data_IF_252729996474
#
_entry.id   IF_252729996474
#
_cell.length_a   1.000
_cell.length_b   1.000
_cell.length_c   1.000
_cell.angle_alpha   90.00
_cell.angle_beta   90.00
_cell.angle_gamma   90.00
#
_symmetry.space_group_name_H-M   'P 1'
#
loop_
_entity.id
_entity.type
_entity.pdbx_description
1 polymer ?
#
# COMPACT_ATOMS: atom_id res chain seq x y z
N UNK A 1 -6.43 23.69 7.00
CA UNK A 1 -6.61 25.22 6.82
C UNK A 1 -6.96 26.14 7.89
N UNK A 2 -6.54 27.48 7.64
CA UNK A 2 -6.32 27.77 8.83
C UNK A 2 -7.71 29.78 8.14
N UNK A 3 -8.87 29.24 8.10
CA UNK A 3 -9.40 30.75 7.13
C UNK A 3 -9.33 32.19 8.76
N UNK A 4 -8.64 32.14 9.60
CA UNK A 4 -8.82 33.26 10.43
C UNK A 4 -7.40 34.04 10.59
N UNK A 5 -7.60 35.10 10.98
CA UNK A 5 -6.24 36.53 10.99
C UNK A 5 -4.99 35.98 11.73
N UNK A 6 -5.43 35.38 12.83
CA UNK A 6 -4.10 34.58 13.48
C UNK A 6 -3.43 32.91 13.52
N UNK A 7 -1.94 32.99 13.45
CA UNK A 7 -1.74 31.70 13.48
C UNK A 7 -2.43 30.63 14.08
N UNK A 8 -2.67 29.15 14.11
CA UNK A 8 -3.09 28.30 14.75
C UNK A 8 -1.51 27.51 14.79
N UNK A 9 -1.84 26.27 16.21
CA UNK A 9 -1.22 25.17 16.25
C UNK A 9 -1.79 23.45 16.06
N UNK A 10 -1.78 23.37 15.51
CA UNK A 10 -2.64 22.01 15.28
C UNK A 10 -1.87 20.49 15.64
N UNK A 11 -2.14 19.99 16.82
CA UNK A 11 -1.54 18.13 17.10
C UNK A 11 -2.51 17.47 16.26
N UNK A 12 -1.52 16.41 16.11
CA UNK A 12 -2.64 15.52 15.38
C UNK A 12 -2.30 14.22 15.93
N UNK A 13 -3.14 13.04 15.95
CA UNK A 13 -3.00 11.75 16.93
C UNK A 13 -3.49 10.74 15.90
N UNK A 14 -3.23 9.66 15.61
CA UNK A 14 -3.76 8.17 15.43
C UNK A 14 -3.80 7.26 16.15
N UNK A 15 -5.05 7.28 16.93
CA UNK A 15 -4.95 5.45 18.16
C UNK A 15 -5.66 4.86 17.35
N UNK A 16 -5.19 3.46 17.82
CA UNK A 16 -5.54 2.36 17.35
C UNK A 16 -7.04 2.30 18.07
N UNK A 17 -7.95 1.45 17.39
CA UNK A 17 -9.61 1.31 17.65
C UNK A 17 -9.88 -0.27 18.03
N UNK A 18 -10.05 -0.65 19.04
CA UNK A 18 -10.52 -1.57 19.55
C UNK A 18 -9.21 -2.80 20.30
N UNK A 19 -9.21 -3.91 20.15
CA UNK A 19 -8.21 -4.74 20.45
C UNK A 19 -7.07 -5.06 19.25
N UNK A 20 -6.98 -4.62 18.17
CA UNK A 20 -6.04 -4.14 17.50
C UNK A 20 -5.00 -3.79 18.46
N UNK A 21 -4.35 -4.72 19.20
CA UNK A 21 -3.44 -3.83 20.24
C UNK A 21 -2.33 -4.15 19.00
N UNK A 22 -1.25 -4.00 19.17
CA UNK A 22 -0.01 -4.05 18.07
C UNK A 22 0.70 -5.32 19.09
N UNK A 23 0.61 -6.50 18.91
CA UNK A 23 1.77 -7.63 19.53
C UNK A 23 2.89 -6.98 19.99
N UNK A 24 3.10 -7.20 21.36
CA UNK A 24 3.76 -6.89 22.23
C UNK A 24 5.75 -6.33 21.07
N UNK A 25 6.34 -5.06 21.08
CA UNK A 25 7.21 -4.72 20.47
C UNK A 25 6.46 -3.70 19.07
N UNK A 26 5.52 -4.52 18.68
CA UNK A 26 5.13 -3.87 17.48
C UNK A 26 4.65 -2.31 17.49
N UNK A 27 4.81 -1.79 16.24
CA UNK A 27 4.28 -0.05 16.20
C UNK A 27 2.83 -0.42 15.34
N UNK A 28 2.30 0.66 15.88
CA UNK A 28 0.67 0.55 14.94
C UNK A 28 0.56 0.93 13.45
N UNK A 29 0.40 -0.03 12.08
CA UNK A 29 1.13 0.60 10.80
C UNK A 29 0.61 1.87 10.35
N UNK A 30 -0.40 2.64 10.84
CA UNK A 30 -1.15 3.90 10.90
C UNK A 30 0.07 5.25 11.17
N UNK A 31 0.42 5.57 10.61
CA UNK A 31 1.66 6.55 11.27
C UNK A 31 1.03 8.17 10.66
N UNK A 32 1.33 9.43 11.56
CA UNK A 32 1.06 10.64 10.97
C UNK A 32 2.40 11.43 11.22
N UNK A 33 2.69 12.18 10.70
CA UNK A 33 3.88 12.70 9.92
C UNK A 33 3.37 14.07 9.65
N UNK A 34 3.79 15.17 10.29
CA UNK A 34 4.24 16.00 11.23
C UNK A 34 2.96 15.82 12.27
N UNK A 35 3.58 15.56 13.64
CA UNK A 35 2.62 15.52 14.38
C UNK A 35 1.89 16.96 15.11
N UNK A 36 2.78 17.52 14.61
CA UNK A 36 2.38 18.98 14.75
C UNK A 36 2.53 19.67 14.05
N UNK A 37 1.83 21.27 13.66
CA UNK A 37 1.88 21.73 12.39
C UNK A 37 1.55 23.46 12.89
N UNK A 38 2.45 24.08 12.37
CA UNK A 38 1.38 25.75 12.66
C UNK A 38 1.54 26.12 11.65
N UNK A 39 -0.35 26.40 11.15
CA UNK A 39 -0.70 27.26 10.28
C UNK A 39 -0.79 28.46 10.21
N UNK A 40 0.21 29.34 9.37
CA UNK A 40 -0.08 31.07 9.34
C UNK A 40 -1.60 31.46 8.81
N UNK A 41 -2.25 32.50 9.26
CA UNK A 41 -3.56 33.35 8.77
C UNK A 41 -3.64 32.63 7.38
N UNK A 42 -5.11 32.11 6.77
CA UNK A 42 -5.43 32.63 5.56
C UNK A 42 -4.63 30.88 4.76
N UNK A 43 -3.49 30.29 5.27
CA UNK A 43 -2.94 29.56 4.67
C UNK A 43 -3.39 27.80 5.26
N UNK A 44 -2.77 27.00 4.48
CA UNK A 44 -2.97 25.73 5.07
C UNK A 44 -1.62 24.94 4.66
N UNK A 45 -1.62 23.63 5.38
CA UNK A 45 -0.72 22.95 5.35
C UNK A 45 -1.18 21.32 5.56
N UNK A 46 0.22 20.52 5.09
CA UNK A 46 -0.08 19.10 4.48
C UNK A 46 0.56 17.85 5.47
N UNK A 47 -0.24 17.21 6.33
CA UNK A 47 0.17 16.14 6.43
C UNK A 47 0.55 14.92 5.50
N UNK A 48 1.56 13.58 6.13
CA UNK A 48 1.00 12.81 5.30
C UNK A 48 0.97 11.78 6.88
N UNK A 49 -0.66 10.90 6.07
CA UNK A 49 -0.53 9.42 7.00
C UNK A 49 -0.03 8.37 6.41
N UNK A 50 0.80 7.86 6.92
CA UNK A 50 1.64 6.44 6.47
C UNK A 50 1.10 5.16 7.09
N UNK A 51 0.87 4.44 5.67
CA UNK A 51 -0.01 3.30 6.21
C UNK A 51 1.28 1.88 5.95
N UNK A 52 1.55 0.94 6.53
CA UNK A 52 2.26 0.01 6.74
C UNK A 52 2.31 -1.49 7.47
N UNK A 53 1.03 -2.42 6.40
CA UNK A 53 0.58 -3.10 7.33
C UNK A 53 1.84 -4.64 7.58
N UNK A 54 1.94 -5.18 8.68
CA UNK A 54 2.77 -6.42 9.05
C UNK A 54 1.88 -7.76 8.88
N UNK A 55 0.35 -7.93 8.64
CA UNK A 55 -0.22 -8.36 8.54
C UNK A 55 -1.49 -8.35 7.94
N UNK A 56 -2.36 -9.74 7.12
CA UNK A 56 -3.65 -9.49 6.26
C UNK A 56 -4.88 -9.20 7.19
N UNK A 57 -4.74 -8.00 7.47
CA UNK A 57 -6.25 -7.82 8.43
C UNK A 57 -6.58 -6.31 8.24
N UNK A 58 -7.70 -5.96 8.02
CA UNK A 58 -8.37 -4.73 8.43
C UNK A 58 -8.10 -3.81 9.81
N UNK A 59 -7.10 -3.00 9.66
CA UNK A 59 -6.51 -1.76 10.95
C UNK A 59 -7.56 -0.52 10.94
N UNK A 60 -7.86 -0.05 12.26
CA UNK A 60 -9.23 0.99 12.42
C UNK A 60 -8.39 1.24 13.14
N UNK A 61 -8.56 3.19 13.29
CA UNK A 61 -8.29 4.26 13.89
C UNK A 61 -8.72 5.20 13.92
N UNK A 62 -9.14 6.02 14.99
CA UNK A 62 -9.26 7.41 15.26
C UNK A 62 -8.34 8.09 14.71
N UNK A 63 -8.31 8.97 13.96
CA UNK A 63 -7.10 10.25 13.70
C UNK A 63 -8.53 11.37 14.56
N UNK A 64 -6.97 12.18 14.95
CA UNK A 64 -7.94 13.45 16.00
C UNK A 64 -6.67 14.52 15.31
N UNK A 65 -7.17 15.58 14.74
CA UNK A 65 -6.59 17.13 14.90
C UNK A 65 -6.71 17.98 15.83
N UNK A 66 -6.26 18.70 16.93
CA UNK A 66 -6.49 19.80 17.73
C UNK A 66 -6.47 20.76 17.58
N UNK A 67 -6.86 21.65 17.84
CA UNK A 67 -6.58 23.24 17.74
C UNK A 67 -5.74 23.55 19.10
N UNK A 68 -4.42 24.05 19.05
CA UNK A 68 -4.13 24.45 20.62
C UNK A 68 -4.48 26.10 21.16
N UNK A 69 -4.89 25.68 22.08
CA UNK A 69 -6.18 26.89 22.76
C UNK A 69 -7.03 27.80 21.83
N UNK A 70 -7.93 26.23 21.59
CA UNK A 70 -9.18 26.60 20.45
C UNK A 70 -9.77 27.26 21.12
N UNK A 71 -10.51 28.53 21.48
CA UNK A 71 -11.57 28.99 22.65
C UNK A 71 -12.93 28.68 22.07
N UNK A 72 -13.22 27.76 21.00
CA UNK A 72 -14.53 26.81 20.70
C UNK A 72 -14.60 25.34 20.56
N UNK A 73 -15.22 25.15 21.66
CA UNK A 73 -15.33 23.72 21.73
C UNK A 73 -15.87 23.08 20.39
N UNK A 74 -16.74 23.23 19.68
CA UNK A 74 -17.07 22.48 18.63
C UNK A 74 -16.20 22.83 16.70
N UNK A 75 -15.52 23.94 17.19
CA UNK A 75 -14.55 23.68 15.99
C UNK A 75 -12.68 23.47 16.61
N UNK A 76 -12.62 23.32 17.74
CA UNK A 76 -11.15 23.32 18.01
C UNK A 76 -10.86 21.82 17.33
N UNK A 77 -11.36 20.64 17.32
CA UNK A 77 -11.41 19.50 17.59
C UNK A 77 -11.81 18.76 15.80
N UNK A 78 -11.20 18.63 15.16
CA UNK A 78 -11.86 17.15 13.64
C UNK A 78 -11.10 16.00 14.66
N UNK A 79 -11.82 15.03 14.05
CA UNK A 79 -11.94 13.93 14.42
C UNK A 79 -12.39 12.83 13.53
N UNK A 80 -12.04 12.09 13.15
CA UNK A 80 -12.47 10.67 12.15
C UNK A 80 -11.55 9.84 12.20
N UNK A 81 -12.64 8.49 11.53
CA UNK A 81 -11.82 7.31 11.54
C UNK A 81 -11.21 6.89 10.12
N UNK A 82 -10.11 6.59 10.35
CA UNK A 82 -9.37 5.83 9.33
C UNK A 82 -9.03 4.55 9.29
N UNK A 83 -8.94 3.72 8.10
CA UNK A 83 -9.24 2.05 8.30
C UNK A 83 -8.19 2.33 7.01
N UNK A 84 -7.35 0.50 7.02
CA UNK A 84 -6.34 0.61 5.64
C UNK A 84 -6.58 -1.43 6.01
N UNK A 85 -6.31 -2.00 5.21
CA UNK A 85 -6.89 -3.78 4.90
C UNK A 85 -4.97 -3.47 4.38
N UNK A 86 -4.39 -4.48 5.32
CA UNK A 86 -3.43 -5.09 4.82
C UNK A 86 -3.74 -6.49 3.86
N UNK A 87 -2.93 -6.66 2.86
CA UNK A 87 -2.96 -7.19 1.53
C UNK A 87 -2.15 -7.78 1.42
N UNK A 88 -1.63 -8.95 0.60
CA UNK A 88 -0.83 -9.90 -0.09
C UNK A 88 -0.54 -9.31 -1.47
N UNK A 89 0.13 -8.47 -2.62
CA UNK A 89 0.58 -9.07 -3.64
C UNK A 89 -0.36 -10.26 -4.48
N UNK A 90 -1.04 -9.86 -5.87
CA UNK A 90 -1.53 -11.43 -5.69
C UNK A 90 -1.45 -10.83 -7.36
N UNK A 91 -0.25 -12.17 -7.52
CA UNK A 91 0.06 -12.21 -9.32
C UNK A 91 -0.37 -13.61 -10.10
N UNK A 92 -0.60 -13.85 -11.00
CA UNK A 92 -0.66 -15.03 -11.94
C UNK A 92 -0.27 -14.52 -13.11
N UNK A 93 0.10 -16.10 -13.69
CA UNK A 93 0.51 -16.50 -14.38
C UNK A 93 -0.38 -16.68 -15.59
N UNK A 94 -0.77 -15.32 -16.82
CA UNK A 94 -1.98 -16.14 -17.71
C UNK A 94 -1.48 -17.34 -19.13
N UNK A 95 -0.15 -16.30 -19.30
CA UNK A 95 0.82 -17.72 -20.31
C UNK A 95 2.22 -17.27 -19.91
N UNK A 96 2.12 -18.77 -19.90
CA UNK A 96 1.72 -20.08 -20.91
C UNK A 96 0.73 -20.38 -19.61
N UNK A 97 -0.38 -21.25 -20.26
CA UNK A 97 -1.45 -21.66 -19.62
C UNK A 97 -0.55 -23.33 -19.31
N UNK A 98 0.17 -23.73 -19.89
CA UNK A 98 0.82 -25.35 -20.02
C UNK A 98 1.28 -25.23 -18.78
N UNK A 99 1.41 -26.28 -18.56
CA UNK A 99 2.44 -26.81 -17.16
C UNK A 99 3.01 -27.88 -16.92
N UNK A 100 4.08 -28.11 -16.74
CA UNK A 100 5.32 -29.23 -16.73
C UNK A 100 4.49 -30.27 -15.72
N UNK A 101 4.92 -31.31 -15.40
CA UNK A 101 4.80 -32.80 -14.16
C UNK A 101 4.87 -32.08 -13.59
N UNK A 102 5.94 -31.42 -12.92
CA UNK A 102 6.21 -30.78 -11.85
C UNK A 102 5.01 -29.63 -11.57
N UNK A 103 4.40 -29.12 -12.34
CA UNK A 103 3.53 -28.19 -12.10
C UNK A 103 3.71 -26.65 -12.61
N UNK A 104 5.20 -26.70 -12.94
CA UNK A 104 5.51 -25.37 -13.44
C UNK A 104 5.14 -25.03 -14.82
N UNK A 105 4.78 -23.39 -14.88
CA UNK A 105 4.19 -22.63 -16.22
C UNK A 105 5.42 -23.15 -17.47
N UNK A 106 5.16 -23.89 -18.37
CA UNK A 106 5.43 -24.44 -19.52
C UNK A 106 5.47 -23.90 -21.07
N UNK A 107 6.17 -22.96 -21.48
CA UNK A 107 6.53 -22.81 -22.88
C UNK A 107 7.05 -23.76 -23.83
N UNK A 108 6.16 -24.43 -24.58
CA UNK A 108 5.89 -25.70 -25.65
C UNK A 108 6.54 -24.68 -27.16
N UNK A 109 7.83 -24.62 -27.68
CA UNK A 109 8.51 -24.69 -28.99
C UNK A 109 8.26 -25.85 -30.03
N UNK A 110 7.69 -25.61 -30.87
CA UNK A 110 7.43 -26.96 -31.66
C UNK A 110 8.57 -26.77 -32.64
N UNK A 111 9.12 -27.39 -33.42
CA UNK A 111 10.07 -27.62 -34.41
C UNK A 111 9.73 -27.00 -35.83
N UNK A 112 10.49 -25.89 -35.82
CA UNK A 112 10.58 -25.13 -36.92
C UNK A 112 11.58 -25.67 -38.72
N UNK A 113 11.07 -24.99 -39.51
CA UNK A 113 11.83 -24.73 -40.70
C UNK A 113 12.69 -24.28 -40.35
N UNK A 114 13.98 -24.03 -41.21
CA UNK A 114 15.41 -23.56 -41.24
C UNK A 114 14.95 -21.90 -41.74
N UNK A 115 15.42 -20.87 -40.68
CA UNK A 115 15.18 -19.06 -40.82
C UNK A 115 13.88 -19.39 -40.81
N UNK A 116 12.57 -20.02 -39.54
CA UNK A 116 11.57 -19.59 -39.39
C UNK A 116 11.68 -19.18 -38.04
N UNK A 117 10.77 -18.33 -37.52
CA UNK A 117 10.93 -18.22 -35.63
C UNK A 117 9.60 -18.13 -35.30
N UNK A 118 9.06 -18.46 -33.77
CA UNK A 118 8.12 -17.81 -33.27
C UNK A 118 8.27 -17.21 -32.19
N UNK A 119 7.56 -16.61 -32.02
CA UNK A 119 7.49 -16.00 -30.45
C UNK A 119 6.34 -16.37 -29.43
N UNK A 120 6.53 -16.88 -28.29
CA UNK A 120 5.48 -17.17 -27.52
C UNK A 120 5.38 -15.85 -26.28
N UNK A 121 4.01 -15.80 -25.56
CA UNK A 121 4.03 -14.29 -24.82
C UNK A 121 4.40 -14.75 -23.78
N UNK A 122 4.95 -14.49 -22.59
CA UNK A 122 4.65 -14.55 -21.21
C UNK A 122 3.96 -13.51 -20.53
N UNK A 123 2.26 -13.71 -19.92
CA UNK A 123 1.99 -13.30 -19.64
C UNK A 123 1.64 -13.16 -18.03
N UNK A 124 2.32 -11.69 -17.46
CA UNK A 124 1.55 -12.06 -16.19
C UNK A 124 1.06 -10.85 -15.33
N UNK A 125 -0.12 -11.42 -14.82
CA UNK A 125 -1.11 -10.27 -13.81
C UNK A 125 -1.20 -10.54 -12.67
N UNK A 126 -1.17 -9.13 -12.47
CA UNK A 126 -1.31 -8.41 -10.89
C UNK A 126 -2.64 -8.15 -10.82
N UNK A 127 -3.38 -9.02 -10.24
CA UNK A 127 -4.75 -9.69 -9.38
C UNK A 127 -4.78 -8.21 -8.64
N UNK A 128 -3.86 -8.39 -7.45
CA UNK A 128 -3.75 -7.72 -6.60
C UNK A 128 -4.15 -6.14 -6.50
N UNK A 129 -5.28 -5.55 -5.44
CA UNK A 129 -5.01 -4.35 -4.93
C UNK A 129 -3.59 -3.22 -4.46
N UNK A 130 -2.47 -3.55 -4.52
CA UNK A 130 -1.33 -3.41 -3.87
C UNK A 130 -0.47 -3.62 -4.77
N UNK A 131 0.42 -2.72 -5.55
CA UNK A 131 1.68 -2.81 -6.16
C UNK A 131 1.94 -3.90 -5.89
N UNK A 132 2.51 -4.81 -6.93
CA UNK A 132 3.54 -6.13 -6.75
C UNK A 132 4.53 -5.90 -7.63
N UNK A 133 5.98 -6.70 -7.25
CA UNK A 133 7.00 -6.59 -7.91
C UNK A 133 7.34 -8.10 -8.24
N UNK A 134 7.43 -8.83 -9.21
CA UNK A 134 7.81 -9.91 -9.55
C UNK A 134 8.81 -10.30 -9.95
N UNK A 135 9.60 -11.52 -9.83
CA UNK A 135 10.63 -11.89 -10.50
C UNK A 135 10.30 -13.37 -11.57
N UNK A 136 10.89 -13.14 -12.63
CA UNK A 136 10.58 -14.14 -13.29
C UNK A 136 12.19 -15.07 -13.45
N UNK A 137 12.47 -16.14 -13.47
CA UNK A 137 13.58 -17.10 -13.58
C UNK A 137 13.13 -18.32 -14.56
N UNK A 138 13.89 -18.22 -15.41
CA UNK A 138 13.99 -19.59 -16.47
C UNK A 138 15.45 -19.59 -16.70
N UNK A 139 14.88 -21.08 -16.60
CA UNK A 139 16.49 -22.19 -16.84
C UNK A 139 17.09 -22.23 -17.86
N UNK A 140 18.24 -21.88 -18.27
CA UNK A 140 18.58 -22.47 -19.48
C UNK A 140 18.58 -24.03 -20.27
N UNK A 141 17.74 -24.11 -21.33
CA UNK A 141 17.40 -25.31 -21.96
C UNK A 141 18.09 -25.56 -23.24
N UNK A 142 18.89 -26.74 -23.28
CA UNK A 142 20.05 -27.54 -24.29
C UNK A 142 19.31 -27.62 -25.87
N UNK A 143 17.70 -27.29 -25.80
CA UNK A 143 16.80 -27.46 -26.98
C UNK A 143 16.89 -26.12 -27.73
N UNK A 144 17.34 -25.00 -26.97
CA UNK A 144 17.78 -23.66 -27.40
C UNK A 144 19.10 -22.68 -27.94
N UNK A 145 20.01 -24.07 -28.30
CA UNK A 145 21.68 -23.75 -28.59
C UNK A 145 21.84 -23.27 -29.92
#
# INVERSE_FOLDING_TARGET
>A
SNPNNVQCTVDFTVKPRGDDATPEGSTFPITISPETLEIPPHEHRYIRARFLPQEMTTYAATFDAIVREGGDPKTKQFSCEVRGDGTLPHVSVEEPSALSDDGKPRLAFPRLLLGKSITKPIIVRNNGVVPATCRLDMPFSEHFK
#
